data_IF_320687317587
#
_entry.id   IF_320687317587
#
_cell.length_a   1.000
_cell.length_b   1.000
_cell.length_c   1.000
_cell.angle_alpha   90.00
_cell.angle_beta   90.00
_cell.angle_gamma   90.00
#
_symmetry.space_group_name_H-M   'P 1'
#
loop_
_entity.id
_entity.type
_entity.pdbx_description
1 polymer ?
#
# COMPACT_ATOMS: atom_id res chain seq x y z
N UNK A 1 5.88 19.71 -39.45
CA UNK A 1 5.66 19.86 -39.23
C UNK A 1 5.78 19.22 -38.11
N UNK A 2 5.82 19.57 -38.19
CA UNK A 2 5.62 18.76 -37.21
C UNK A 2 5.27 18.52 -36.64
N UNK A 3 5.52 18.17 -36.09
CA UNK A 3 5.48 18.16 -35.49
C UNK A 3 5.45 17.91 -34.90
N UNK A 4 5.51 17.81 -34.74
CA UNK A 4 5.89 17.64 -34.44
C UNK A 4 5.60 17.12 -32.81
N UNK A 5 5.64 17.35 -32.94
CA UNK A 5 5.94 16.75 -32.04
C UNK A 5 5.54 16.33 -31.16
N UNK A 6 5.82 15.90 -31.61
CA UNK A 6 5.75 16.11 -30.73
C UNK A 6 5.24 15.86 -29.84
N UNK A 7 5.43 15.59 -29.88
CA UNK A 7 5.09 15.26 -29.91
C UNK A 7 5.11 14.59 -28.64
N UNK A 8 5.16 14.85 -29.18
CA UNK A 8 5.30 14.60 -28.18
C UNK A 8 4.78 14.26 -27.43
N UNK A 9 5.20 13.90 -27.90
CA UNK A 9 4.71 13.93 -27.32
C UNK A 9 5.00 13.58 -26.71
N UNK A 10 4.80 13.48 -26.42
CA UNK A 10 4.72 13.13 -26.01
C UNK A 10 4.91 12.60 -25.20
N UNK A 11 4.65 12.36 -25.29
CA UNK A 11 4.91 11.69 -24.89
C UNK A 11 4.63 11.56 -23.71
N UNK A 12 4.73 11.18 -23.82
CA UNK A 12 4.87 11.02 -22.77
C UNK A 12 4.72 10.91 -22.01
N UNK A 13 4.14 10.55 -22.49
CA UNK A 13 4.64 10.24 -21.68
C UNK A 13 4.37 10.24 -20.69
N UNK A 14 3.97 10.48 -20.41
CA UNK A 14 3.89 10.15 -19.84
C UNK A 14 4.08 10.61 -18.84
N UNK A 15 4.35 10.79 -19.16
CA UNK A 15 4.27 11.33 -18.95
C UNK A 15 3.45 12.09 -18.22
N UNK A 16 3.53 12.35 -17.95
CA UNK A 16 3.32 12.71 -17.22
C UNK A 16 2.69 13.52 -16.42
N UNK A 17 2.12 13.38 -17.01
CA UNK A 17 1.87 14.25 -16.08
C UNK A 17 1.69 14.31 -15.16
N UNK A 18 1.13 14.31 -15.58
CA UNK A 18 1.58 14.20 -14.18
C UNK A 18 1.28 14.67 -13.34
N UNK A 19 0.93 15.36 -12.62
CA UNK A 19 1.23 16.08 -11.07
C UNK A 19 -0.04 15.77 -10.41
N UNK A 20 -1.13 15.17 -11.38
CA UNK A 20 -2.25 15.05 -10.99
C UNK A 20 -2.55 13.51 -10.03
N UNK A 21 -1.51 13.08 -10.88
CA UNK A 21 -1.49 11.48 -10.56
C UNK A 21 -0.62 11.03 -9.83
N UNK A 22 0.31 12.09 -8.97
CA UNK A 22 1.72 11.70 -8.37
C UNK A 22 1.41 11.13 -7.26
N UNK A 23 -0.03 11.28 -6.86
CA UNK A 23 -0.39 10.80 -5.21
C UNK A 23 -0.93 9.14 -5.53
N UNK A 24 -1.27 9.11 -6.52
CA UNK A 24 -1.75 7.67 -6.30
C UNK A 24 -1.59 6.69 -7.40
N UNK A 25 -1.50 5.76 -7.52
CA UNK A 25 -1.13 4.03 -8.64
C UNK A 25 -1.97 3.35 -8.29
N UNK A 26 -2.47 3.00 -9.41
CA UNK A 26 -3.82 2.31 -10.18
C UNK A 26 -3.68 1.13 -10.74
N UNK A 27 -1.98 0.52 -10.94
CA UNK A 27 -1.65 -0.15 -11.41
C UNK A 27 -0.83 -1.11 -10.69
N UNK A 28 -0.65 -2.61 -10.62
CA UNK A 28 0.55 -3.43 -10.30
C UNK A 28 2.32 -2.63 -10.05
N UNK A 29 2.70 -2.43 -11.69
CA UNK A 29 3.74 -1.88 -11.48
C UNK A 29 3.83 -0.37 -10.82
N UNK A 30 2.67 0.72 -11.15
CA UNK A 30 3.00 1.45 -10.51
C UNK A 30 2.66 1.94 -8.85
N UNK A 31 1.69 0.88 -8.55
CA UNK A 31 1.86 0.84 -7.28
C UNK A 31 3.32 -0.07 -6.34
N UNK A 32 3.40 -1.05 -7.05
CA UNK A 32 4.91 -1.00 -6.03
C UNK A 32 5.93 -0.40 -6.19
N UNK A 33 5.96 0.33 -7.17
CA UNK A 33 7.01 1.54 -7.18
C UNK A 33 6.65 2.27 -6.22
N UNK A 34 5.44 2.67 -6.00
CA UNK A 34 5.36 3.24 -5.05
C UNK A 34 5.47 2.87 -3.63
N UNK A 35 5.01 1.74 -3.53
CA UNK A 35 5.37 1.60 -2.06
C UNK A 35 6.64 0.97 -1.79
N UNK A 36 7.70 0.65 -3.06
CA UNK A 36 9.10 0.88 -2.52
C UNK A 36 9.32 1.90 -2.12
N UNK A 37 9.67 3.11 -2.99
CA UNK A 37 9.54 4.85 -3.15
C UNK A 37 9.28 4.72 -1.28
N UNK A 38 7.82 4.67 -1.26
CA UNK A 38 7.35 5.32 0.48
C UNK A 38 8.15 4.60 1.52
N UNK A 39 8.30 3.39 0.94
CA UNK A 39 9.23 2.74 2.13
C UNK A 39 10.68 2.84 2.74
N UNK A 40 11.08 2.95 1.54
CA UNK A 40 12.86 3.17 1.41
C UNK A 40 12.69 4.53 2.16
N UNK A 41 11.95 5.38 1.78
CA UNK A 41 11.65 6.89 2.43
C UNK A 41 11.51 7.50 3.94
N UNK A 42 10.61 6.14 4.03
CA UNK A 42 10.05 5.93 5.47
C UNK A 42 11.28 5.78 6.49
N UNK A 43 12.20 4.71 5.73
CA UNK A 43 13.21 4.10 6.70
C UNK A 43 14.26 5.46 6.46
N UNK A 44 14.90 6.05 5.47
CA UNK A 44 14.86 6.84 5.23
C UNK A 44 15.30 8.11 6.49
N UNK A 45 14.35 8.94 6.47
CA UNK A 45 13.17 9.72 6.94
C UNK A 45 13.02 9.63 8.89
N UNK A 46 12.85 8.08 9.02
CA UNK A 46 12.51 8.14 10.60
C UNK A 46 11.32 8.06 10.94
N UNK A 47 10.30 7.81 10.05
CA UNK A 47 9.02 8.38 10.25
C UNK A 47 8.30 7.22 9.48
N UNK A 48 6.38 7.37 10.19
CA UNK A 48 5.44 6.29 9.28
C UNK A 48 5.20 6.60 7.98
N UNK A 49 4.58 5.50 7.54
CA UNK A 49 3.91 5.86 6.24
C UNK A 49 2.31 5.28 6.03
N UNK A 50 1.73 6.21 5.68
CA UNK A 50 0.09 5.45 5.83
C UNK A 50 -0.42 5.03 4.14
N UNK A 51 -0.66 3.61 3.80
CA UNK A 51 -1.38 3.34 2.42
C UNK A 51 -2.66 3.60 2.42
N UNK A 52 -3.29 4.22 1.15
CA UNK A 52 -4.90 4.51 1.66
C UNK A 52 -5.41 3.93 0.84
N UNK A 53 -6.18 2.43 0.06
CA UNK A 53 -6.82 1.91 -0.91
C UNK A 53 -7.82 3.05 -1.16
N UNK A 54 -8.28 3.44 -2.63
CA UNK A 54 -9.10 4.56 -2.81
C UNK A 54 -9.14 5.64 -3.29
N UNK A 55 -7.90 5.72 -2.63
CA UNK A 55 -7.25 7.26 -3.09
C UNK A 55 -7.87 8.05 -4.22
N UNK A 56 -7.97 9.20 -3.99
CA UNK A 56 -8.54 9.92 -5.79
C UNK A 56 -9.62 9.43 -6.04
N UNK A 57 -10.35 8.32 -5.62
CA UNK A 57 -11.65 7.94 -5.67
C UNK A 57 -12.81 8.76 -4.40
N UNK A 58 -13.90 8.76 -5.10
CA UNK A 58 -14.68 9.41 -4.07
C UNK A 58 -15.62 8.40 -3.46
N UNK A 59 -14.96 8.05 -1.91
CA UNK A 59 -15.43 7.41 -1.10
C UNK A 59 -17.07 7.26 -1.06
N UNK A 60 -18.12 6.50 -0.70
CA UNK A 60 -19.60 6.09 -0.48
C UNK A 60 -19.19 6.96 0.73
N UNK A 61 -20.53 7.06 1.02
CA UNK A 61 -20.69 8.03 2.05
C UNK A 61 -20.77 7.91 3.63
N UNK A 62 -20.68 6.42 3.38
CA UNK A 62 -20.64 5.61 4.65
C UNK A 62 -19.41 4.90 4.85
N UNK A 63 -18.34 5.08 4.32
CA UNK A 63 -17.11 4.15 4.13
C UNK A 63 -15.79 5.33 4.27
N UNK A 64 -15.75 6.11 5.07
CA UNK A 64 -14.56 6.61 4.81
C UNK A 64 -13.78 6.12 5.95
N UNK A 65 -14.29 5.52 7.19
CA UNK A 65 -14.11 4.68 8.32
C UNK A 65 -13.32 3.32 7.60
N UNK A 66 -13.70 2.72 6.92
CA UNK A 66 -13.62 1.25 6.43
C UNK A 66 -12.72 1.69 5.50
N UNK A 67 -11.88 2.16 4.64
CA UNK A 67 -11.38 2.12 3.52
C UNK A 67 -9.90 1.59 4.23
N UNK A 68 -9.36 0.41 2.99
CA UNK A 68 -8.28 -0.34 3.77
C UNK A 68 -6.94 0.46 3.90
N UNK A 69 -5.64 0.19 4.81
CA UNK A 69 -5.18 1.25 4.59
C UNK A 69 -3.91 0.64 5.68
N UNK A 70 -3.03 0.23 4.86
CA UNK A 70 -1.63 -0.12 5.58
C UNK A 70 -0.65 1.22 6.07
N UNK A 71 -0.28 0.82 7.55
CA UNK A 71 0.70 1.67 8.23
C UNK A 71 1.70 1.09 8.38
N UNK A 72 3.27 1.49 8.06
CA UNK A 72 4.41 0.87 7.96
C UNK A 72 5.24 1.81 9.06
N UNK A 73 5.68 1.82 9.48
CA UNK A 73 6.83 2.54 10.76
C UNK A 73 7.69 1.99 11.35
N UNK A 74 8.88 1.95 11.01
CA UNK A 74 9.99 1.35 12.26
C UNK A 74 10.05 -0.12 11.76
N UNK A 75 10.02 -0.65 11.23
CA UNK A 75 10.22 -2.42 10.29
C UNK A 75 8.78 -2.78 10.57
N UNK A 76 7.22 -2.15 11.32
CA UNK A 76 5.95 -2.60 11.41
C UNK A 76 5.11 -2.53 10.67
N UNK A 77 4.35 -3.27 10.58
CA UNK A 77 2.94 -3.24 9.65
C UNK A 77 2.06 -2.70 10.75
N UNK A 78 1.18 -1.58 10.61
CA UNK A 78 -0.17 -1.66 11.51
C UNK A 78 -1.55 -2.21 10.54
N UNK A 79 -2.42 -2.73 11.20
CA UNK A 79 -3.40 -3.16 10.28
C UNK A 79 -4.81 -3.36 10.92
N UNK A 80 -5.92 -2.89 10.67
CA UNK A 80 -7.21 -2.89 11.20
C UNK A 80 -7.89 -3.54 10.60
N UNK A 81 -8.25 -5.22 10.75
CA UNK A 81 -8.61 -6.22 10.26
C UNK A 81 -9.61 -6.63 10.92
N UNK A 82 -11.00 -7.60 10.28
CA UNK A 82 -12.43 -8.43 11.08
C UNK A 82 -11.50 -9.70 10.64
N UNK A 83 -12.33 -10.27 11.44
CA UNK A 83 -11.71 -12.02 11.70
C UNK A 83 -11.77 -12.55 10.51
N UNK A 84 -12.39 -11.97 9.02
CA UNK A 84 -12.30 -13.22 8.05
C UNK A 84 -11.07 -12.54 7.69
N UNK A 85 -10.62 -11.38 7.51
CA UNK A 85 -9.26 -10.64 7.36
C UNK A 85 -8.51 -11.53 7.84
N UNK A 86 -8.21 -11.31 9.31
CA UNK A 86 -7.57 -11.97 9.61
C UNK A 86 -7.22 -13.49 9.79
N UNK A 87 -8.04 -14.14 8.87
CA UNK A 87 -7.67 -15.63 8.22
C UNK A 87 -6.83 -15.46 7.26
N UNK A 88 -7.39 -14.10 6.66
CA UNK A 88 -6.31 -14.14 5.06
C UNK A 88 -5.35 -13.89 5.64
N UNK A 89 -4.88 -13.30 6.51
CA UNK A 89 -3.26 -12.41 6.63
C UNK A 89 -2.94 -13.62 6.99
N UNK A 90 -3.28 -14.81 8.03
CA UNK A 90 -2.72 -15.93 8.50
C UNK A 90 -2.24 -16.67 7.25
N UNK A 91 -3.13 -16.81 6.34
CA UNK A 91 -2.77 -17.83 5.38
C UNK A 91 -1.71 -17.29 4.62
N UNK A 92 -1.51 -15.64 3.94
CA UNK A 92 -1.13 -14.76 3.61
C UNK A 92 0.56 -15.09 4.47
N UNK A 93 0.40 -15.28 5.21
CA UNK A 93 1.87 -15.03 6.42
C UNK A 93 2.29 -16.70 6.03
N UNK A 94 2.17 -17.47 5.91
CA UNK A 94 2.53 -18.54 5.56
C UNK A 94 3.36 -18.58 4.37
N UNK A 95 2.64 -17.91 3.17
CA UNK A 95 3.76 -17.63 2.03
C UNK A 95 5.09 -16.44 2.46
N UNK A 96 4.74 -15.43 3.27
CA UNK A 96 5.62 -14.44 3.28
C UNK A 96 6.18 -14.73 5.00
N UNK A 97 6.98 -15.63 4.48
CA UNK A 97 7.45 -16.14 6.39
C UNK A 97 8.14 -15.04 6.96
N UNK A 98 8.93 -14.17 6.35
CA UNK A 98 9.86 -13.07 6.95
C UNK A 98 8.84 -12.38 7.68
N UNK A 99 7.94 -12.41 7.62
CA UNK A 99 6.52 -11.51 8.33
C UNK A 99 5.95 -12.24 8.95
N UNK A 100 6.00 -11.71 10.06
CA UNK A 100 5.55 -12.23 11.31
C UNK A 100 4.94 -11.38 12.34
N UNK A 101 3.08 -11.89 12.87
CA UNK A 101 2.49 -11.23 13.39
C UNK A 101 3.39 -10.83 15.07
N UNK A 102 3.29 -9.85 15.54
CA UNK A 102 4.00 -9.09 16.51
C UNK A 102 2.99 -9.13 17.66
N UNK A 103 2.81 -10.53 18.33
CA UNK A 103 2.18 -11.04 19.04
C UNK A 103 2.33 -9.85 20.50
N UNK A 104 2.99 -9.23 21.01
CA UNK A 104 2.76 -8.87 22.28
C UNK A 104 2.33 -7.66 21.61
N UNK A 105 2.77 -7.09 20.90
CA UNK A 105 2.00 -5.20 20.20
C UNK A 105 0.56 -5.67 20.09
N UNK A 106 0.40 -6.87 19.66
CA UNK A 106 -0.99 -6.78 19.31
C UNK A 106 -2.11 -7.59 19.83
N UNK A 107 -1.51 -8.05 20.95
CA UNK A 107 -2.55 -8.42 22.48
C UNK A 107 -2.73 -7.25 23.09
N UNK A 108 -1.67 -6.08 22.81
CA UNK A 108 -1.92 -4.82 23.48
C UNK A 108 -2.56 -3.75 23.23
N UNK A 109 -3.14 -3.98 22.01
CA UNK A 109 -4.04 -3.15 21.05
C UNK A 109 -5.24 -3.41 21.21
N UNK A 110 -6.43 -2.52 20.45
CA UNK A 110 -7.53 -2.31 20.64
C UNK A 110 -7.92 -3.28 19.74
N UNK A 111 -9.07 -4.28 19.77
CA UNK A 111 -9.25 -5.41 19.16
C UNK A 111 -9.79 -5.17 17.78
N UNK A 112 -8.93 -6.20 16.64
CA UNK A 112 -9.06 -5.40 15.23
C UNK A 112 -7.75 -5.18 14.79
N UNK A 113 -6.90 -4.45 15.40
CA UNK A 113 -5.79 -3.87 15.73
C UNK A 113 -4.39 -5.11 15.35
N UNK A 114 -3.40 -5.65 13.86
CA UNK A 114 -2.79 -6.40 14.32
C UNK A 114 -1.57 -5.40 14.06
N UNK A 115 -0.30 -6.32 14.22
CA UNK A 115 0.82 -5.57 14.13
C UNK A 115 1.67 -6.83 13.36
N UNK A 116 2.33 -6.31 12.48
CA UNK A 116 2.83 -7.30 11.76
C UNK A 116 4.55 -7.02 11.89
N UNK A 117 5.63 -7.52 12.27
CA UNK A 117 6.81 -7.56 11.91
C UNK A 117 7.00 -7.32 10.18
N UNK A 118 8.14 -6.63 9.81
CA UNK A 118 8.17 -6.28 8.60
C UNK A 118 9.63 -5.83 8.46
N UNK A 119 10.90 -6.83 8.86
CA UNK A 119 11.86 -6.76 8.61
C UNK A 119 12.48 -7.20 7.51
N UNK A 120 12.12 -6.52 6.24
CA UNK A 120 12.98 -6.82 4.42
C UNK A 120 13.09 -5.82 3.96
N UNK A 121 13.99 -5.96 3.14
CA UNK A 121 13.76 -5.15 2.62
C UNK A 121 12.47 -4.39 1.85
N UNK A 122 12.80 -3.27 1.41
CA UNK A 122 11.97 -2.86 1.07
C UNK A 122 11.23 -2.73 -0.47
N UNK A 123 11.63 -4.00 -0.72
CA UNK A 123 10.78 -4.58 -2.50
C UNK A 123 10.39 -5.64 -1.89
N UNK A 124 10.52 -6.07 -0.93
CA UNK A 124 10.02 -7.78 -0.84
C UNK A 124 8.97 -7.26 0.50
N UNK A 125 9.05 -5.70 1.73
CA UNK A 125 8.01 -5.75 1.83
C UNK A 125 6.91 -4.97 1.08
N UNK A 126 7.14 -4.60 0.12
CA UNK A 126 6.53 -3.70 -1.43
C UNK A 126 5.26 -4.86 -1.98
N UNK A 127 6.47 -5.99 -1.95
CA UNK A 127 5.19 -6.80 -2.19
C UNK A 127 4.31 -7.69 -1.58
N UNK A 128 4.82 -7.35 -0.23
CA UNK A 128 3.43 -7.87 0.77
C UNK A 128 2.42 -7.05 1.19
N UNK A 129 2.57 -5.77 0.97
CA UNK A 129 1.89 -4.89 0.87
C UNK A 129 0.44 -4.76 -0.23
N UNK A 130 1.22 -4.92 -1.01
CA UNK A 130 0.26 -5.18 -2.49
C UNK A 130 -0.72 -6.64 -1.82
N UNK A 131 -0.01 -7.31 -1.57
CA UNK A 131 -0.02 -8.72 -1.18
C UNK A 131 -1.78 -8.30 -0.20
N UNK A 132 -1.34 -8.25 0.73
CA UNK A 132 -1.99 -7.53 1.96
C UNK A 132 -3.72 -6.64 1.19
N UNK A 133 -3.49 -5.68 0.70
CA UNK A 133 -4.53 -5.19 -0.14
C UNK A 133 -5.30 -6.37 -1.39
N UNK A 134 -4.35 -7.19 -1.85
CA UNK A 134 -4.91 -7.84 -2.77
C UNK A 134 -5.85 -8.95 -2.29
N UNK A 135 -4.99 -9.59 -1.13
CA UNK A 135 -5.43 -10.82 -0.77
C UNK A 135 -6.48 -11.21 0.51
N UNK A 136 -5.84 -9.88 1.31
CA UNK A 136 -6.75 -9.87 2.75
C UNK A 136 -7.67 -8.49 2.94
N UNK A 137 -7.73 -7.94 2.10
CA UNK A 137 -8.51 -6.62 1.75
C UNK A 137 -9.62 -7.35 0.53
N UNK A 138 -9.02 -7.77 -0.39
CA UNK A 138 -9.79 -8.51 -1.77
C UNK A 138 -9.94 -7.47 -2.75
N UNK A 139 -9.06 -6.38 -3.07
CA UNK A 139 -9.66 -5.22 -4.05
C UNK A 139 -8.87 -5.74 -5.02
N UNK A 140 -9.30 -5.56 -5.83
CA UNK A 140 -9.48 -5.32 -7.67
C UNK A 140 -7.89 -5.18 -8.10
N UNK A 141 -7.08 -6.26 -9.12
CA UNK A 141 -5.97 -5.60 -9.75
C UNK A 141 -5.84 -4.08 -9.61
N UNK A 142 -6.43 -3.61 -10.34
CA UNK A 142 -6.84 -1.82 -10.81
C UNK A 142 -7.23 -0.53 -9.75
N UNK A 143 -7.18 -1.42 -8.36
CA UNK A 143 -7.60 -0.77 -7.03
C UNK A 143 -6.18 0.91 -7.24
N UNK A 144 -6.69 1.47 -6.72
CA UNK A 144 -6.09 3.05 -6.58
C UNK A 144 -5.17 3.01 -5.21
N UNK A 145 -4.17 3.44 -4.76
CA UNK A 145 -3.32 3.59 -3.72
C UNK A 145 -3.07 4.74 -3.98
N UNK A 146 -2.66 5.71 -2.25
CA UNK A 146 -2.42 6.97 -2.11
C UNK A 146 -1.44 6.92 -0.81
N UNK A 147 -1.22 7.55 -1.02
CA UNK A 147 0.19 7.80 0.65
C UNK A 147 -0.49 9.28 0.91
N UNK A 148 -0.81 8.73 2.37
CA UNK A 148 -1.52 9.73 3.35
C UNK A 148 -0.14 10.35 4.31
#
# INVERSE_FOLDING_TARGET
MTAVPVDAMEGDGGRDDPGTDADTASTPTDRRRRFVHSITESRRADRGVTFVAGAGSEPPIDAEDTAPRVEYEDGRIRLEIDDGERTRLEGLLEEYRVFKIDEPDTRKATAGVVFVSAVADAKHTADFVESLFREVFGLEEGYAVGVA
#
